data_IF_647930912202
#
_entry.id   IF_647930912202
#
_cell.length_a   1.000
_cell.length_b   1.000
_cell.length_c   1.000
_cell.angle_alpha   90.00
_cell.angle_beta   90.00
_cell.angle_gamma   90.00
#
_symmetry.space_group_name_H-M   'P 1'
#
loop_
_entity.id
_entity.type
_entity.pdbx_description
1 polymer ?
#
# COMPACT_ATOMS: atom_id res chain seq x y z
N UNK A 1 -36.85 67.70 -1.25
CA UNK A 1 -35.47 67.28 -1.46
C UNK A 1 -35.80 65.90 -1.85
N UNK A 2 -35.54 65.38 -3.44
CA UNK A 2 -35.31 63.99 -3.50
C UNK A 2 -34.41 63.47 -2.76
N UNK A 3 -35.30 62.01 -2.16
CA UNK A 3 -34.05 60.86 -1.86
C UNK A 3 -33.52 60.10 -2.90
N UNK A 4 -32.70 60.18 -3.14
CA UNK A 4 -31.87 58.53 -4.03
C UNK A 4 -31.72 57.30 -3.55
N UNK A 5 -32.41 56.61 -4.02
CA UNK A 5 -32.29 55.02 -3.71
C UNK A 5 -30.96 54.33 -4.57
N UNK A 6 -29.87 54.18 -3.66
CA UNK A 6 -29.15 53.94 -3.83
C UNK A 6 -29.18 52.55 -4.67
N UNK A 7 -29.15 52.03 -5.35
CA UNK A 7 -29.71 50.68 -6.02
C UNK A 7 -28.27 49.41 -5.48
N UNK A 8 -28.30 49.01 -4.61
CA UNK A 8 -27.45 47.88 -4.03
C UNK A 8 -27.43 46.91 -4.32
N UNK A 9 -27.60 46.81 -6.17
CA UNK A 9 -27.65 45.68 -6.93
C UNK A 9 -26.33 45.53 -7.48
N UNK A 10 -25.64 45.08 -7.12
CA UNK A 10 -24.01 44.39 -8.56
C UNK A 10 -23.29 43.78 -7.55
N UNK A 11 -23.33 43.37 -6.46
CA UNK A 11 -22.05 42.52 -5.82
C UNK A 11 -22.35 41.16 -5.35
N UNK A 12 -24.01 40.63 -5.25
CA UNK A 12 -24.29 39.51 -4.74
C UNK A 12 -24.22 38.80 -6.06
N UNK A 13 -25.17 39.44 -7.07
CA UNK A 13 -24.88 38.55 -8.32
C UNK A 13 -23.41 37.94 -8.76
N UNK A 14 -22.35 38.57 -8.79
CA UNK A 14 -21.06 37.80 -9.21
C UNK A 14 -21.24 36.99 -8.29
N UNK A 15 -20.95 37.14 -6.98
CA UNK A 15 -20.66 36.06 -5.60
C UNK A 15 -21.26 34.42 -5.87
N UNK A 16 -22.96 35.25 -5.89
CA UNK A 16 -23.35 33.65 -6.39
C UNK A 16 -23.06 33.03 -7.61
N UNK A 17 -22.80 33.43 -9.04
CA UNK A 17 -22.48 33.04 -10.08
C UNK A 17 -21.02 31.96 -9.63
N UNK A 18 -19.75 32.87 -9.18
CA UNK A 18 -18.60 32.03 -8.87
C UNK A 18 -19.00 31.26 -7.89
N UNK A 19 -19.98 31.31 -6.59
CA UNK A 19 -20.18 29.93 -6.08
C UNK A 19 -20.70 29.08 -6.79
N UNK A 20 -21.38 29.57 -7.53
CA UNK A 20 -22.21 28.24 -8.71
C UNK A 20 -20.83 27.32 -9.23
N UNK A 21 -20.27 27.95 -10.26
CA UNK A 21 -19.30 27.54 -11.24
C UNK A 21 -18.42 26.88 -10.42
N UNK A 22 -18.08 27.41 -9.10
CA UNK A 22 -16.73 26.42 -8.41
C UNK A 22 -17.63 25.33 -7.96
N UNK A 23 -19.04 25.23 -7.27
CA UNK A 23 -19.62 24.06 -7.32
C UNK A 23 -20.12 22.88 -8.35
N UNK A 24 -20.18 23.72 -9.54
CA UNK A 24 -20.61 22.86 -10.67
C UNK A 24 -18.86 22.04 -11.22
N UNK A 25 -17.78 23.16 -10.94
CA UNK A 25 -16.15 22.43 -11.39
C UNK A 25 -15.79 20.81 -10.36
N UNK A 26 -16.32 21.49 -8.86
CA UNK A 26 -15.80 20.72 -8.53
C UNK A 26 -16.84 19.39 -7.99
N UNK A 27 -18.29 19.34 -8.59
CA UNK A 27 -19.13 18.38 -8.61
C UNK A 27 -18.91 17.68 -9.87
N UNK A 28 -18.72 18.12 -11.06
CA UNK A 28 -17.81 17.12 -12.44
C UNK A 28 -16.76 16.55 -11.96
N UNK A 29 -15.45 17.30 -11.91
CA UNK A 29 -14.41 16.70 -10.95
C UNK A 29 -14.77 15.80 -10.26
N UNK A 30 -15.59 15.51 -9.31
CA UNK A 30 -15.72 14.33 -8.49
C UNK A 30 -16.39 13.46 -9.16
N UNK A 31 -17.32 13.80 -10.17
CA UNK A 31 -18.30 12.56 -10.62
C UNK A 31 -16.86 11.46 -11.66
N UNK A 32 -15.89 12.57 -12.57
CA UNK A 32 -15.65 11.95 -13.71
C UNK A 32 -14.62 10.87 -12.75
N UNK A 33 -13.67 11.15 -11.53
CA UNK A 33 -12.83 10.57 -10.64
C UNK A 33 -13.61 9.60 -9.46
N UNK A 34 -15.08 9.51 -9.55
CA UNK A 34 -15.66 8.52 -9.02
C UNK A 34 -15.42 7.24 -10.36
N UNK A 35 -15.78 8.05 -11.28
CA UNK A 35 -16.22 7.31 -12.76
C UNK A 35 -15.14 6.38 -12.80
N UNK A 36 -13.56 6.66 -12.77
CA UNK A 36 -11.93 6.08 -13.02
C UNK A 36 -12.07 5.18 -12.01
N UNK A 37 -12.07 5.23 -10.66
CA UNK A 37 -12.06 4.36 -9.26
C UNK A 37 -13.09 3.07 -9.51
N UNK A 38 -14.23 3.80 -10.03
CA UNK A 38 -15.43 2.45 -10.03
C UNK A 38 -15.35 1.55 -11.37
N UNK A 39 -14.56 2.28 -12.92
CA UNK A 39 -13.95 1.79 -13.97
C UNK A 39 -13.08 0.67 -13.43
N UNK A 40 -11.96 0.80 -12.89
CA UNK A 40 -10.84 0.08 -12.54
C UNK A 40 -11.25 -1.27 -11.57
N UNK A 41 -12.22 -1.00 -10.70
CA UNK A 41 -12.79 -2.02 -9.99
C UNK A 41 -13.57 -2.80 -10.37
N UNK A 42 -14.38 -1.95 -11.59
CA UNK A 42 -15.24 -2.91 -12.45
C UNK A 42 -14.90 -4.15 -12.90
N UNK A 43 -13.82 -3.12 -14.03
CA UNK A 43 -12.83 -3.84 -14.72
C UNK A 43 -11.71 -5.05 -14.06
N UNK A 44 -11.76 -4.85 -12.77
CA UNK A 44 -10.76 -6.16 -12.23
C UNK A 44 -11.88 -7.26 -11.77
N UNK A 45 -12.96 -6.98 -11.55
CA UNK A 45 -14.07 -7.90 -10.86
C UNK A 45 -14.81 -8.31 -12.50
N UNK A 46 -14.61 -7.92 -13.10
CA UNK A 46 -15.26 -8.70 -15.09
C UNK A 46 -14.10 -9.15 -15.57
N UNK A 47 -12.60 -8.63 -15.26
CA UNK A 47 -11.37 -9.78 -15.94
C UNK A 47 -11.03 -10.74 -15.14
N UNK A 48 -11.48 -10.66 -13.71
CA UNK A 48 -10.47 -11.76 -12.76
C UNK A 48 -8.98 -11.43 -12.84
N UNK A 49 -8.96 -9.96 -13.01
CA UNK A 49 -7.69 -9.88 -12.53
C UNK A 49 -7.17 -8.93 -11.58
N UNK A 50 -6.09 -9.25 -11.01
CA UNK A 50 -5.53 -7.56 -10.42
C UNK A 50 -4.78 -6.80 -10.91
N UNK A 51 -5.19 -5.46 -10.92
CA UNK A 51 -4.66 -4.53 -12.49
C UNK A 51 -2.84 -4.35 -12.67
N UNK A 52 -2.50 -4.62 -11.37
CA UNK A 52 -1.11 -4.08 -10.84
C UNK A 52 -0.48 -5.45 -10.95
N UNK A 53 -0.78 -6.60 -10.63
CA UNK A 53 0.02 -7.70 -10.34
C UNK A 53 -0.43 -8.47 -11.68
N UNK A 54 -1.10 -8.06 -12.50
CA UNK A 54 -1.32 -8.57 -13.66
C UNK A 54 -2.23 -10.53 -14.21
N UNK A 55 -2.44 -10.47 -12.76
CA UNK A 55 -2.58 -12.15 -12.68
C UNK A 55 -4.03 -12.73 -12.31
N UNK A 56 -3.89 -13.41 -12.58
CA UNK A 56 -5.38 -14.02 -12.84
C UNK A 56 -6.06 -14.13 -11.16
N UNK A 57 -7.22 -14.11 -10.40
CA UNK A 57 -7.54 -13.96 -9.68
C UNK A 57 -9.17 -14.15 -8.82
N UNK A 58 -9.27 -14.00 -7.56
CA UNK A 58 -10.66 -14.69 -7.46
C UNK A 58 -10.80 -13.40 -6.52
N UNK A 59 -12.37 -12.70 -6.41
CA UNK A 59 -12.41 -11.52 -5.64
C UNK A 59 -13.05 -11.89 -4.64
N UNK A 60 -12.16 -10.99 -3.62
CA UNK A 60 -13.00 -11.57 -2.08
C UNK A 60 -12.52 -9.87 -1.11
N UNK A 61 -13.19 -9.11 -1.44
CA UNK A 61 -13.04 -7.66 -1.13
C UNK A 61 -12.76 -7.52 0.73
N UNK A 62 -13.33 -8.35 1.11
CA UNK A 62 -13.55 -8.31 3.03
C UNK A 62 -12.56 -9.30 3.71
N UNK A 63 -11.45 -9.76 2.88
CA UNK A 63 -10.08 -10.71 3.23
C UNK A 63 -9.87 -10.10 4.89
N UNK A 64 -9.83 -10.64 5.66
CA UNK A 64 -8.46 -10.37 7.03
C UNK A 64 -7.65 -10.82 6.74
N UNK A 65 -6.22 -10.70 7.71
CA UNK A 65 -5.40 -11.77 8.19
C UNK A 65 -5.34 -12.31 8.96
N UNK A 66 -5.14 -13.50 9.35
CA UNK A 66 -5.78 -14.67 10.29
C UNK A 66 -4.47 -14.95 11.14
N UNK A 67 -3.20 -14.48 10.48
CA UNK A 67 -1.34 -14.77 11.16
C UNK A 67 -1.00 -13.45 11.07
N UNK A 68 0.50 -13.57 12.00
CA UNK A 68 1.21 -12.28 12.25
C UNK A 68 2.02 -12.76 11.27
N UNK A 69 2.44 -11.72 10.60
CA UNK A 69 3.59 -12.10 9.37
C UNK A 69 5.01 -11.50 10.00
N UNK A 70 5.09 -11.55 11.05
CA UNK A 70 6.53 -12.15 11.69
C UNK A 70 6.30 -12.11 13.23
N UNK A 71 7.40 -12.02 13.69
CA UNK A 71 7.33 -12.25 15.19
C UNK A 71 7.38 -10.76 16.03
N UNK A 72 6.38 -10.05 16.76
CA UNK A 72 6.03 -8.47 17.06
C UNK A 72 7.75 -7.85 18.44
N UNK A 73 7.58 -9.06 18.78
CA UNK A 73 8.73 -8.84 19.74
C UNK A 73 10.45 -8.97 19.31
N UNK A 74 10.38 -9.59 18.16
CA UNK A 74 11.89 -8.91 17.57
C UNK A 74 11.79 -7.33 16.67
N UNK A 75 10.75 -6.84 16.77
CA UNK A 75 10.93 -5.68 16.21
C UNK A 75 10.91 -4.53 17.11
N UNK A 76 11.58 -3.86 16.87
CA UNK A 76 12.00 -2.47 18.06
C UNK A 76 10.58 -1.70 17.61
N UNK A 77 10.94 -1.01 16.71
CA UNK A 77 10.09 -0.50 16.23
C UNK A 77 9.63 -0.48 14.91
N UNK A 78 8.10 0.56 14.45
CA UNK A 78 8.03 0.48 13.30
C UNK A 78 7.47 2.23 12.72
N UNK A 79 8.24 2.46 11.68
CA UNK A 79 7.57 3.71 11.30
C UNK A 79 6.89 3.49 10.05
N UNK A 80 5.65 4.23 10.26
CA UNK A 80 4.05 4.20 9.42
C UNK A 80 5.11 5.18 8.18
N UNK A 81 4.54 4.39 6.89
CA UNK A 81 4.38 5.00 6.03
C UNK A 81 4.48 6.87 5.80
N UNK A 82 5.64 7.63 5.84
CA UNK A 82 5.67 8.87 5.05
C UNK A 82 5.06 8.94 3.72
N UNK A 83 4.03 9.41 3.25
CA UNK A 83 3.28 10.25 2.08
C UNK A 83 3.99 11.45 2.03
N UNK A 84 5.02 11.61 1.48
CA UNK A 84 5.41 12.67 0.85
C UNK A 84 4.90 13.20 -0.44
N UNK A 85 4.68 14.42 -0.96
CA UNK A 85 4.28 14.79 -2.19
C UNK A 85 5.92 14.29 -3.01
N UNK A 86 5.88 13.59 -4.16
CA UNK A 86 6.74 13.34 -5.07
C UNK A 86 7.45 12.33 -4.55
N UNK A 87 7.21 11.21 -3.45
CA UNK A 87 8.27 10.50 -3.51
C UNK A 87 7.58 9.51 -2.49
N UNK A 88 6.49 8.88 -2.21
CA UNK A 88 5.45 8.55 -1.81
C UNK A 88 5.85 6.74 -1.36
N UNK A 89 6.47 6.31 -0.23
CA UNK A 89 6.88 5.07 0.29
C UNK A 89 6.02 4.31 0.92
N UNK A 90 5.31 3.87 0.23
CA UNK A 90 3.75 3.34 0.54
C UNK A 90 4.04 1.66 1.11
N UNK A 91 4.73 1.69 2.37
CA UNK A 91 5.10 0.21 2.99
C UNK A 91 5.56 0.69 4.52
N UNK A 92 5.16 -0.17 6.23
CA UNK A 92 5.56 0.13 6.59
C UNK A 92 6.86 -0.33 6.99
N UNK A 93 7.89 0.51 7.58
CA UNK A 93 9.32 0.38 8.08
C UNK A 93 9.21 -0.68 9.48
N UNK A 94 9.82 -1.98 9.42
CA UNK A 94 9.99 -2.74 10.83
C UNK A 94 11.43 -2.31 11.10
N UNK A 95 11.82 -1.95 12.12
CA UNK A 95 13.15 -1.76 12.74
C UNK A 95 13.34 -3.01 13.58
N UNK A 96 14.07 -3.75 13.01
CA UNK A 96 14.48 -5.28 14.05
C UNK A 96 15.25 -4.87 15.32
N UNK A 97 15.25 -5.47 16.06
CA UNK A 97 15.55 -5.15 17.39
C UNK A 97 17.14 -6.14 17.34
N UNK A 98 17.01 -7.40 16.85
CA UNK A 98 18.26 -8.13 16.87
C UNK A 98 18.47 -9.26 15.94
N UNK A 99 19.42 -9.39 15.12
CA UNK A 99 19.28 -11.03 15.12
C UNK A 99 18.44 -10.88 13.48
N UNK A 100 18.26 -12.24 13.39
CA UNK A 100 17.11 -12.86 12.13
C UNK A 100 16.17 -12.63 12.48
N UNK A 101 14.89 -11.97 11.63
CA UNK A 101 13.30 -12.49 11.99
C UNK A 101 13.00 -13.42 11.37
N UNK A 102 12.04 -14.04 11.50
CA UNK A 102 10.97 -14.71 10.49
C UNK A 102 10.27 -13.79 10.26
N UNK A 103 9.51 -14.02 8.62
CA UNK A 103 8.70 -13.45 8.03
C UNK A 103 7.69 -14.76 7.50
N UNK A 104 6.50 -14.55 7.73
CA UNK A 104 5.29 -15.84 7.50
C UNK A 104 4.32 -14.81 6.86
N UNK A 105 3.32 -16.00 6.05
CA UNK A 105 2.53 -15.39 5.31
C UNK A 105 1.31 -15.21 6.16
N UNK A 106 0.55 -14.06 6.54
CA UNK A 106 -0.18 -13.42 6.91
C UNK A 106 -2.00 -13.74 7.07
N UNK A 107 -1.88 -14.70 5.15
CA UNK A 107 -3.18 -15.01 5.29
C UNK A 107 -2.86 -15.87 3.89
N UNK A 108 -3.83 -17.00 3.50
CA UNK A 108 -3.57 -17.21 2.67
C UNK A 108 -3.52 -16.97 0.87
N UNK A 109 -2.27 -17.05 0.18
CA UNK A 109 -2.01 -16.17 -0.52
C UNK A 109 -1.52 -17.05 -1.95
N UNK A 110 -0.48 -16.60 -2.90
CA UNK A 110 0.22 -16.81 -4.04
C UNK A 110 1.11 -15.32 -3.85
N UNK A 111 2.62 -16.15 -4.00
CA UNK A 111 3.72 -15.32 -4.76
C UNK A 111 3.91 -15.27 -6.25
N UNK A 112 3.37 -13.89 -6.78
CA UNK A 112 2.97 -13.90 -7.97
C UNK A 112 4.11 -13.00 -8.82
N UNK A 113 4.98 -12.46 -8.49
CA UNK A 113 5.99 -11.12 -8.96
C UNK A 113 7.11 -10.76 -7.75
N UNK A 114 8.30 -10.87 -8.14
CA UNK A 114 9.03 -9.59 -7.13
C UNK A 114 10.92 -9.82 -7.64
N UNK A 115 11.43 -10.06 -7.18
CA UNK A 115 12.71 -9.32 -7.64
C UNK A 115 13.67 -9.69 -6.56
N UNK A 116 14.72 -10.47 -7.22
CA UNK A 116 16.17 -10.89 -5.68
C UNK A 116 17.33 -9.69 -6.91
N UNK A 117 17.54 -9.02 -6.05
CA UNK A 117 18.05 -8.13 -6.16
C UNK A 117 19.57 -7.65 -5.21
N UNK A 118 20.48 -7.31 -5.96
CA UNK A 118 22.05 -6.52 -5.59
C UNK A 118 21.67 -4.97 -4.96
N UNK A 119 20.68 -4.40 -4.44
CA UNK A 119 20.72 -2.77 -4.11
C UNK A 119 21.66 -2.05 -2.87
N UNK A 120 22.29 -1.28 -3.56
CA UNK A 120 23.20 -0.86 -2.35
C UNK A 120 24.70 -1.48 -1.52
N UNK A 121 24.44 -2.79 -2.38
CA UNK A 121 25.45 -3.94 -1.83
C UNK A 121 24.45 -5.18 -0.62
N UNK A 122 23.28 -4.77 -0.91
CA UNK A 122 22.56 -5.65 0.00
C UNK A 122 21.83 -6.71 -1.04
N UNK A 123 22.01 -7.88 -0.77
CA UNK A 123 21.28 -9.28 -1.32
C UNK A 123 19.81 -9.65 -0.67
N UNK A 124 18.78 -9.61 -1.15
CA UNK A 124 17.75 -9.44 -0.86
C UNK A 124 16.68 -9.54 -1.56
N UNK A 125 15.62 -10.31 -1.43
CA UNK A 125 14.34 -10.48 -2.26
C UNK A 125 13.24 -9.02 -1.85
N UNK A 126 12.96 -8.69 -2.77
CA UNK A 126 11.24 -7.93 -2.77
C UNK A 126 10.07 -8.85 -3.31
N UNK A 127 8.76 -9.51 -2.86
CA UNK A 127 7.91 -10.61 -2.98
C UNK A 127 6.35 -9.90 -2.74
N UNK A 128 5.67 -10.11 -3.86
CA UNK A 128 4.60 -9.71 -3.75
C UNK A 128 3.38 -10.86 -3.74
N UNK A 129 2.64 -10.68 -3.04
CA UNK A 129 1.97 -11.72 -3.04
C UNK A 129 -0.15 -11.50 -3.24
N UNK A 130 -0.36 -12.36 -4.26
CA UNK A 130 -1.82 -11.66 -4.45
C UNK A 130 -2.91 -12.37 -2.96
N UNK A 131 -3.59 -12.00 -2.83
CA UNK A 131 -4.72 -12.40 -1.68
C UNK A 131 -5.95 -12.63 -2.26
N UNK A 132 -6.57 -11.36 -2.98
CA UNK A 132 -7.45 -11.64 -3.85
C UNK A 132 -7.58 -10.34 -5.15
N UNK A 133 -8.76 -9.77 -5.72
CA UNK A 133 -8.60 -9.86 -7.09
C UNK A 133 -8.39 -8.09 -6.49
N UNK A 134 -8.87 -8.01 -5.28
CA UNK A 134 -8.50 -6.21 -4.83
C UNK A 134 -7.79 -6.34 -3.64
N UNK A 135 -7.24 -7.32 -2.70
CA UNK A 135 -6.17 -7.01 -1.88
C UNK A 135 -4.53 -8.02 -2.66
N UNK A 136 -3.69 -6.94 -2.22
CA UNK A 136 -2.44 -7.65 -2.29
C UNK A 136 -1.58 -7.04 -1.03
N UNK A 137 -0.14 -7.79 -1.03
CA UNK A 137 0.55 -7.31 0.13
C UNK A 137 2.12 -7.93 -0.81
N UNK A 138 3.41 -6.70 -0.24
CA UNK A 138 4.35 -7.49 -0.43
C UNK A 138 5.19 -7.25 0.92
N UNK A 139 6.17 -7.60 0.77
CA UNK A 139 7.36 -7.79 2.18
C UNK A 139 8.57 -7.52 0.96
N UNK A 140 9.77 -6.03 1.68
CA UNK A 140 10.59 -6.43 0.84
C UNK A 140 11.76 -6.35 2.05
N UNK A 141 13.16 -6.53 1.52
CA UNK A 141 14.36 -6.61 2.38
C UNK A 141 14.21 -8.58 3.32
N UNK A 142 13.50 -9.59 2.34
CA UNK A 142 13.50 -10.73 2.70
C UNK A 142 15.05 -10.96 2.44
N UNK A 143 15.96 -11.39 2.98
CA UNK A 143 17.48 -12.11 3.20
C UNK A 143 17.47 -13.61 3.19
N UNK A 144 16.56 -14.31 3.50
CA UNK A 144 16.81 -15.92 3.73
C UNK A 144 15.33 -16.43 3.00
N UNK A 145 14.79 -16.49 1.87
CA UNK A 145 13.67 -16.92 1.42
C UNK A 145 14.10 -18.27 1.64
N UNK A 146 12.85 -19.01 2.23
CA UNK A 146 12.63 -20.26 2.10
C UNK A 146 12.86 -20.98 0.59
N UNK A 147 13.50 -22.60 0.31
CA UNK A 147 13.87 -22.77 -0.95
C UNK A 147 12.85 -22.93 -2.44
N UNK A 148 11.74 -23.09 -2.09
CA UNK A 148 10.43 -22.80 -3.08
C UNK A 148 10.63 -21.67 -3.54
N UNK A 149 10.67 -20.62 -2.53
CA UNK A 149 11.10 -19.13 -3.38
C UNK A 149 12.41 -18.63 -3.67
N UNK A 150 13.56 -19.62 -3.29
CA UNK A 150 15.02 -19.07 -3.49
C UNK A 150 14.86 -19.94 -5.61
N UNK A 151 14.42 -20.74 -5.20
CA UNK A 151 14.22 -21.96 -7.05
C UNK A 151 13.49 -21.30 -7.90
N UNK A 152 12.78 -20.29 -7.74
CA UNK A 152 11.72 -19.68 -8.31
C UNK A 152 11.91 -18.22 -9.26
N UNK A 153 13.55 -17.75 -8.38
CA UNK A 153 14.12 -16.74 -9.01
C UNK A 153 15.09 -16.87 -9.46
N UNK A 154 16.02 -15.99 -10.62
CA UNK A 154 16.83 -15.69 -10.84
C UNK A 154 18.51 -16.41 -10.01
N UNK A 155 19.54 -16.91 -10.22
CA UNK A 155 20.49 -17.19 -8.92
C UNK A 155 21.33 -15.81 -9.00
N UNK A 156 21.42 -15.25 -10.17
CA UNK A 156 21.75 -13.75 -9.98
C UNK A 156 21.04 -12.75 -9.85
N UNK A 157 21.64 -12.50 -9.25
CA UNK A 157 21.06 -10.89 -8.40
C UNK A 157 20.89 -9.72 -9.18
N UNK A 158 19.57 -9.02 -9.66
CA UNK A 158 19.45 -7.61 -10.69
C UNK A 158 20.16 -6.34 -9.57
N UNK A 159 20.64 -5.81 -10.78
CA UNK A 159 20.94 -4.38 -10.23
C UNK A 159 19.88 -3.35 -10.85
N UNK A 160 19.41 -3.64 -11.73
CA UNK A 160 17.73 -2.90 -11.69
C UNK A 160 16.60 -3.69 -11.06
N UNK A 161 16.34 -2.56 -9.88
CA UNK A 161 15.20 -2.93 -9.32
C UNK A 161 13.76 -2.16 -9.75
N UNK A 162 13.89 -1.97 -10.47
CA UNK A 162 12.79 -0.10 -10.87
C UNK A 162 11.26 -1.51 -11.10
N UNK A 163 11.52 -2.72 -11.48
CA UNK A 163 10.66 -3.74 -12.10
C UNK A 163 10.73 -4.86 -11.19
N UNK A 164 9.67 -5.61 -10.86
CA UNK A 164 9.64 -6.88 -9.93
C UNK A 164 8.22 -7.79 -11.23
N UNK A 165 9.61 -8.78 -12.23
CA UNK A 165 8.88 -9.85 -13.20
C UNK A 165 7.90 -10.74 -12.55
N UNK A 166 6.84 -11.04 -13.39
CA UNK A 166 6.24 -12.08 -12.60
C UNK A 166 7.01 -13.16 -12.99
N UNK A 167 6.77 -13.48 -11.17
CA UNK A 167 7.08 -15.48 -11.75
C UNK A 167 6.64 -16.70 -12.47
N UNK A 168 7.07 -17.40 -13.29
CA UNK A 168 6.98 -18.26 -14.63
C UNK A 168 5.88 -19.28 -13.94
N UNK A 169 5.43 -19.36 -12.37
CA UNK A 169 4.72 -20.18 -11.95
C UNK A 169 4.27 -19.15 -10.75
N UNK A 170 2.81 -19.17 -10.01
CA UNK A 170 3.13 -18.62 -8.93
C UNK A 170 3.28 -19.88 -7.64
N UNK A 171 3.44 -19.49 -6.66
CA UNK A 171 3.67 -20.21 -5.46
C UNK A 171 2.57 -20.24 -4.41
N UNK A 172 2.23 -21.38 -3.87
CA UNK A 172 1.04 -20.90 -2.75
C UNK A 172 1.53 -21.13 -1.67
N UNK A 173 0.63 -20.13 -0.30
CA UNK A 173 1.15 -20.42 1.10
C UNK A 173 0.25 -20.26 1.62
N UNK A 174 -0.14 -21.08 2.81
CA UNK A 174 -1.39 -21.01 3.77
C UNK A 174 -0.66 -19.89 4.71
N UNK A 175 -1.90 -19.39 5.50
CA UNK A 175 -1.28 -18.52 6.60
C UNK A 175 -0.95 -18.98 7.59
N UNK A 176 -0.19 -18.46 7.92
CA UNK A 176 1.46 -18.92 9.28
C UNK A 176 2.18 -19.48 8.37
N UNK A 177 2.19 -19.56 7.17
CA UNK A 177 3.56 -20.14 6.48
C UNK A 177 4.82 -19.92 6.63
N UNK A 178 5.96 -20.40 6.51
CA UNK A 178 7.54 -19.27 6.89
C UNK A 178 7.80 -19.23 4.90
N UNK A 179 8.01 -18.29 4.92
CA UNK A 179 8.04 -17.29 3.93
C UNK A 179 9.62 -17.07 3.96
N UNK A 180 10.14 -16.96 5.10
CA UNK A 180 11.78 -17.26 5.05
C UNK A 180 12.55 -16.36 6.36
N UNK A 181 13.19 -15.11 6.68
CA UNK A 181 13.92 -14.79 7.65
C UNK A 181 14.74 -13.79 6.50
N UNK A 182 14.75 -12.43 7.49
CA UNK A 182 15.03 -11.32 7.28
C UNK A 182 16.12 -11.23 8.36
N UNK A 183 17.47 -10.07 7.71
CA UNK A 183 17.92 -9.37 9.00
C UNK A 183 17.77 -7.73 8.30
N UNK A 184 16.87 -7.48 7.43
CA UNK A 184 16.32 -6.12 7.27
C UNK A 184 17.96 -5.40 5.89
N UNK A 185 17.48 -3.94 5.83
CA UNK A 185 18.32 -3.61 5.01
C UNK A 185 20.19 -3.40 6.25
N UNK A 186 20.96 -3.39 5.23
CA UNK A 186 22.43 -3.88 6.09
C UNK A 186 22.50 -2.18 6.57
N UNK A 187 22.22 -1.32 6.43
CA UNK A 187 22.18 0.28 7.19
C UNK A 187 21.32 0.40 8.45
N UNK A 188 20.18 0.33 8.12
CA UNK A 188 19.00 0.55 8.66
C UNK A 188 18.51 -0.93 9.49
N UNK A 189 18.80 -1.72 9.35
CA UNK A 189 18.04 -2.87 9.92
C UNK A 189 16.70 -3.15 10.01
N UNK A 190 15.93 -2.46 8.82
CA UNK A 190 14.62 -2.84 9.01
C UNK A 190 14.70 -3.28 7.30
N UNK A 191 13.36 -3.73 7.38
CA UNK A 191 12.62 -4.54 6.74
C UNK A 191 10.95 -3.59 6.57
N UNK A 192 10.36 -3.66 5.13
CA UNK A 192 9.13 -3.34 4.65
C UNK A 192 8.04 -4.27 4.36
N UNK A 193 7.01 -3.90 5.09
CA UNK A 193 5.73 -4.67 4.92
C UNK A 193 4.83 -3.58 4.46
N UNK A 194 3.98 -3.70 2.90
CA UNK A 194 3.09 -3.07 2.04
C UNK A 194 1.45 -4.26 2.22
N UNK A 195 0.45 -3.09 2.61
CA UNK A 195 -0.83 -3.78 1.86
C UNK A 195 -1.58 -2.80 1.35
N UNK A 196 -1.96 -3.38 0.53
CA UNK A 196 -2.84 -2.89 -0.55
C UNK A 196 -4.42 -3.30 -1.17
N UNK A 197 -5.07 -2.48 -1.29
CA UNK A 197 -6.52 -2.38 -1.39
C UNK A 197 -7.39 -1.84 -2.17
N UNK A 198 -7.68 -2.37 -3.40
CA UNK A 198 -8.07 -1.49 -4.70
C UNK A 198 -9.71 -0.87 -3.83
N UNK A 199 -10.21 -1.02 -2.85
CA UNK A 199 -11.75 -0.44 -2.29
C UNK A 199 -10.76 0.75 -1.49
N UNK A 200 -9.60 1.12 -1.34
CA UNK A 200 -8.82 2.09 -0.45
C UNK A 200 -8.02 3.19 -1.26
N UNK A 201 -8.59 3.12 -2.43
CA UNK A 201 -7.81 4.26 -3.37
C UNK A 201 -8.11 4.94 -3.13
N UNK A 202 -7.19 6.44 -2.54
CA UNK A 202 -6.90 7.50 -2.11
C UNK A 202 -7.62 8.11 -1.15
N UNK A 203 -7.37 7.31 -0.17
CA UNK A 203 -8.18 7.94 1.13
C UNK A 203 -6.85 8.12 2.00
N UNK A 204 -5.78 8.10 1.85
CA UNK A 204 -4.47 8.81 2.29
C UNK A 204 -3.97 9.84 1.72
N UNK A 205 -4.52 10.56 0.36
CA UNK A 205 -3.62 11.24 -0.54
C UNK A 205 -4.32 12.61 -0.29
N UNK A 206 -3.81 13.67 -0.83
CA UNK A 206 -4.57 14.78 -1.39
C UNK A 206 -5.49 14.51 -3.08
N UNK A 207 -6.59 14.58 -3.08
CA UNK A 207 -7.56 14.14 -4.28
C UNK A 207 -6.60 14.30 -5.81
N UNK A 208 -5.75 15.00 -5.78
CA UNK A 208 -5.18 14.86 -7.28
C UNK A 208 -4.08 14.28 -7.39
N UNK A 209 -3.38 14.14 -6.04
CA UNK A 209 -2.20 13.15 -6.28
C UNK A 209 -2.22 11.99 -6.74
N UNK A 210 -3.22 11.05 -6.12
CA UNK A 210 -3.38 9.93 -6.27
C UNK A 210 -2.96 9.05 -7.51
N UNK A 211 -3.82 9.93 -8.54
CA UNK A 211 -3.59 9.42 -9.93
C UNK A 211 -2.04 8.87 -10.48
N UNK A 212 -1.01 10.12 -9.67
CA UNK A 212 0.38 10.06 -10.42
C UNK A 212 0.94 8.79 -9.37
N UNK A 213 0.29 8.52 -8.46
CA UNK A 213 0.80 7.58 -7.68
C UNK A 213 0.14 6.11 -7.92
N UNK A 214 -0.14 5.62 -9.00
CA UNK A 214 -0.32 4.36 -9.35
C UNK A 214 -0.92 3.21 -8.36
N UNK A 215 0.12 1.95 -8.17
CA UNK A 215 -0.22 1.19 -7.23
C UNK A 215 -0.46 1.55 -5.65
N UNK A 216 0.58 2.46 -5.35
CA UNK A 216 0.82 3.44 -4.44
C UNK A 216 -0.41 4.04 -3.46
N UNK A 217 -0.98 4.69 -4.62
CA UNK A 217 -2.30 4.85 -4.09
C UNK A 217 -3.44 4.32 -3.33
N UNK A 218 -3.34 3.01 -3.72
CA UNK A 218 -4.07 2.16 -2.89
C UNK A 218 -3.81 1.21 -1.62
N UNK A 219 -2.28 2.06 -1.13
CA UNK A 219 -2.16 1.21 0.13
C UNK A 219 -2.89 1.74 1.57
N UNK A 220 -2.82 0.90 2.48
CA UNK A 220 -3.32 1.26 3.29
C UNK A 220 -2.77 0.65 5.02
N UNK A 221 -2.96 0.77 5.98
CA UNK A 221 -2.15 0.30 7.51
C UNK A 221 -2.25 -0.94 7.30
N UNK A 222 -1.09 -1.53 6.98
CA UNK A 222 -0.91 -3.37 6.75
C UNK A 222 -1.20 -3.51 8.16
N UNK A 223 -1.40 -3.01 9.68
CA UNK A 223 -1.91 -3.50 10.54
C UNK A 223 -3.46 -3.20 11.12
N UNK A 224 -3.94 -2.67 10.46
CA UNK A 224 -5.57 -2.68 10.39
C UNK A 224 -5.75 -4.10 10.09
N UNK A 225 -5.40 -5.01 8.84
CA UNK A 225 -5.94 -6.04 8.85
C UNK A 225 -5.42 -7.30 9.47
N UNK A 226 -4.49 -7.10 10.98
CA UNK A 226 -3.92 -8.36 11.43
C UNK A 226 -5.39 -8.43 12.78
N UNK A 227 -5.57 -9.31 13.26
CA UNK A 227 -6.37 -9.82 14.47
C UNK A 227 -6.12 -8.63 15.60
N UNK A 228 -7.18 -8.20 16.09
CA UNK A 228 -7.38 -7.36 17.45
C UNK A 228 -6.02 -7.20 18.03
N UNK A 229 -5.64 -8.43 18.74
CA UNK A 229 -4.49 -8.48 19.52
C UNK A 229 -3.00 -8.12 19.19
N UNK A 230 -3.10 -8.82 17.66
CA UNK A 230 -1.50 -8.74 17.21
C UNK A 230 -2.05 -7.01 16.73
N UNK A 231 -2.73 -6.19 16.46
CA UNK A 231 -2.62 -5.19 15.89
C UNK A 231 -2.29 -4.26 16.80
N UNK A 232 -2.69 -4.64 18.18
CA UNK A 232 -2.28 -3.85 19.31
C UNK A 232 -0.99 -3.54 19.64
N UNK A 233 -0.49 -5.25 19.71
CA UNK A 233 1.16 -5.22 19.72
C UNK A 233 2.05 -4.13 18.62
N UNK A 234 1.28 -4.31 17.54
CA UNK A 234 2.32 -3.24 16.20
C UNK A 234 1.95 -1.76 16.77
N UNK A 235 0.91 -1.50 17.05
CA UNK A 235 0.52 0.20 17.18
C UNK A 235 1.16 0.45 18.39
N UNK A 236 1.63 -0.09 19.37
CA UNK A 236 2.65 -0.16 20.80
C UNK A 236 3.94 0.49 20.26
N UNK A 237 4.02 -0.07 18.91
CA UNK A 237 5.55 0.07 18.42
C UNK A 237 6.05 0.98 17.49
N UNK A 238 4.84 1.37 17.08
CA UNK A 238 4.58 2.93 15.98
C UNK A 238 5.30 4.25 16.94
N UNK A 239 6.54 4.36 16.31
CA UNK A 239 6.61 5.71 16.88
C UNK A 239 6.14 7.13 16.02
N UNK A 240 5.68 7.97 16.82
CA UNK A 240 5.28 8.85 15.81
C UNK A 240 6.22 9.68 15.30
N UNK A 241 5.69 9.48 13.77
CA UNK A 241 6.35 11.17 13.29
C UNK A 241 5.46 12.03 13.14
N UNK A 242 5.93 13.51 13.12
CA UNK A 242 5.21 14.21 13.38
C UNK A 242 4.61 14.73 11.93
N UNK A 243 4.24 13.72 11.34
CA UNK A 243 4.14 14.13 9.83
C UNK A 243 2.66 13.63 9.14
N UNK A 244 1.96 14.66 8.12
CA UNK A 244 1.20 14.85 8.17
C UNK A 244 0.03 13.79 7.68
N UNK A 245 1.22 12.99 7.08
CA UNK A 245 0.22 11.82 5.89
C UNK A 245 0.77 10.50 6.50
N UNK A 246 0.16 10.06 7.66
CA UNK A 246 0.11 7.85 8.13
C UNK A 246 -1.17 7.59 7.72
N UNK A 247 -1.07 6.70 7.07
CA UNK A 247 -2.45 5.85 6.81
C UNK A 247 -2.59 4.97 7.83
N UNK A 248 -1.45 4.67 8.63
CA UNK A 248 -2.12 4.12 9.99
C UNK A 248 -2.09 5.28 11.15
N UNK A 249 -3.25 5.91 11.88
CA UNK A 249 -3.13 7.13 12.26
C UNK A 249 -3.86 7.02 13.26
N UNK A 250 -4.81 5.44 13.37
CA UNK A 250 -5.46 5.34 15.03
C UNK A 250 -5.02 4.42 16.29
N UNK A 251 -4.92 3.89 17.22
CA UNK A 251 -4.64 3.80 18.39
C UNK A 251 -4.38 4.25 19.57
#
# INVERSE_FOLDING_TARGET
MKASRKQNGSVIIPILIVVILVGITVGVLYQTKSKDTGTRLANTLENKTNPYLGVPCTSSPKVQFTNDFTEVDKIKSVEPTIITPGNPRHRAWLNIASGKVPVYAPVDSELVNGVYKNARGALDYDLHFQVSCEIWYLINHVTEPVDKIKNAFPKTPQTDTRTNPPLKESINFKAGELLGYTTGTPLAHNFDFGVFDLNNFNKGLPTDEGLKYGKEANFICPFDMLPETIKKSYYAKIISSEKPFTNCKDY
#
